data_IF_828088458002
#
_entry.id   IF_828088458002
#
_cell.length_a   1.000
_cell.length_b   1.000
_cell.length_c   1.000
_cell.angle_alpha   90.00
_cell.angle_beta   90.00
_cell.angle_gamma   90.00
#
_symmetry.space_group_name_H-M   'P 1'
#
loop_
_entity.id
_entity.type
_entity.pdbx_description
1 polymer ?
#
# COMPACT_ATOMS: atom_id res chain seq x y z
N UNK A 1 -5.94 -37.83 2.74
CA UNK A 1 -5.60 -36.56 3.90
C UNK A 1 -6.12 -35.12 3.18
N UNK A 2 -7.62 -34.88 3.31
CA UNK A 2 -7.79 -33.36 2.63
C UNK A 2 -6.20 -32.62 3.50
N UNK A 3 -5.99 -32.20 2.27
CA UNK A 3 -4.83 -31.02 2.86
C UNK A 3 -5.62 -29.42 3.23
N UNK A 4 -5.95 -29.50 4.40
CA UNK A 4 -6.61 -28.24 4.99
C UNK A 4 -6.17 -27.07 4.63
N UNK A 5 -6.65 -25.99 3.29
CA UNK A 5 -6.20 -25.42 2.76
C UNK A 5 -6.83 -23.94 4.09
N UNK A 6 -5.16 -23.48 4.79
CA UNK A 6 -5.59 -22.64 5.62
C UNK A 6 -6.05 -21.19 4.89
N UNK A 7 -5.23 -21.02 3.80
CA UNK A 7 -5.74 -19.67 3.09
C UNK A 7 -6.87 -20.06 2.04
N UNK A 8 -7.80 -20.89 2.28
CA UNK A 8 -8.99 -20.87 1.32
C UNK A 8 -10.03 -19.73 1.03
N UNK A 9 -9.72 -18.95 2.53
CA UNK A 9 -10.69 -17.45 2.84
C UNK A 9 -10.06 -16.68 1.47
N UNK A 10 -9.01 -16.47 1.38
CA UNK A 10 -8.38 -15.53 0.18
C UNK A 10 -8.31 -16.00 -1.03
N UNK A 11 -9.04 -16.96 -1.45
CA UNK A 11 -10.09 -17.36 -2.77
C UNK A 11 -11.35 -16.70 -3.35
N UNK A 12 -12.10 -16.31 -2.41
CA UNK A 12 -13.33 -15.28 -2.10
C UNK A 12 -12.62 -13.88 -1.99
N UNK A 13 -13.42 -13.40 -2.89
CA UNK A 13 -13.42 -11.76 -3.40
C UNK A 13 -12.93 -11.01 -1.75
N UNK A 14 -13.73 -11.40 -0.84
CA UNK A 14 -14.01 -10.24 0.16
C UNK A 14 -12.79 -10.86 0.99
N UNK A 15 -12.33 -11.78 0.84
CA UNK A 15 -11.42 -12.10 1.72
C UNK A 15 -10.08 -11.47 1.40
N UNK A 16 -9.76 -11.94 -0.30
CA UNK A 16 -8.89 -11.28 -1.03
C UNK A 16 -8.51 -9.72 -0.44
N UNK A 17 -9.83 -9.11 -0.47
CA UNK A 17 -10.09 -7.75 -0.61
C UNK A 17 -9.87 -7.26 0.94
N UNK A 18 -9.82 -7.97 2.44
CA UNK A 18 -9.72 -8.23 3.52
C UNK A 18 -8.49 -7.94 3.78
N UNK A 19 -7.77 -8.86 3.12
CA UNK A 19 -6.48 -9.37 2.90
C UNK A 19 -5.23 -8.02 2.71
N UNK A 20 -5.66 -7.39 1.70
CA UNK A 20 -5.16 -5.94 1.45
C UNK A 20 -5.35 -4.98 2.03
N UNK A 21 -6.69 -5.15 2.58
CA UNK A 21 -6.46 -3.77 3.65
C UNK A 21 -6.11 -4.07 5.23
N UNK A 22 -5.69 -4.95 5.37
CA UNK A 22 -4.33 -5.63 6.75
C UNK A 22 -2.94 -5.55 6.02
N UNK A 23 -2.86 -5.77 5.08
CA UNK A 23 -1.71 -5.30 4.74
C UNK A 23 -1.43 -4.59 4.40
N UNK A 24 -2.14 -3.42 3.88
CA UNK A 24 -1.78 -1.79 3.90
C UNK A 24 -1.68 -1.07 4.77
N UNK A 25 -2.76 -1.62 5.90
CA UNK A 25 -2.47 -1.14 7.09
C UNK A 25 -1.09 -1.42 7.96
N UNK A 26 -0.74 -2.64 7.85
CA UNK A 26 0.47 -2.91 8.46
C UNK A 26 1.47 -1.61 7.76
N UNK A 27 1.21 -1.83 6.53
CA UNK A 27 2.38 -0.79 5.57
C UNK A 27 2.42 0.57 6.38
N UNK A 28 0.95 1.07 6.73
CA UNK A 28 1.30 2.51 6.83
C UNK A 28 1.72 2.73 8.33
N UNK A 29 1.38 1.51 8.97
CA UNK A 29 2.20 1.58 10.71
C UNK A 29 3.76 1.59 10.49
N UNK A 30 4.06 0.55 10.02
CA UNK A 30 5.60 1.15 9.72
C UNK A 30 5.72 2.22 8.91
N UNK A 31 5.25 2.73 8.22
CA UNK A 31 5.97 3.98 7.72
C UNK A 31 5.76 4.82 8.96
N UNK A 32 5.37 5.17 9.67
CA UNK A 32 4.66 5.96 11.12
C UNK A 32 5.83 5.89 11.65
N UNK A 33 6.30 4.73 11.87
CA UNK A 33 7.47 4.55 12.94
C UNK A 33 8.28 4.43 12.69
N UNK A 34 8.82 4.05 11.20
CA UNK A 34 10.30 4.22 10.77
C UNK A 34 10.47 5.48 9.85
N UNK A 35 9.57 5.92 9.11
CA UNK A 35 10.06 7.24 8.31
C UNK A 35 9.32 8.28 9.02
N UNK A 36 7.66 8.28 9.20
CA UNK A 36 7.39 10.13 9.52
C UNK A 36 7.77 9.82 11.18
N UNK A 37 8.34 10.94 11.45
CA UNK A 37 8.07 11.45 13.06
C UNK A 37 6.93 12.21 13.62
N UNK A 38 6.23 11.79 13.28
CA UNK A 38 5.03 12.62 13.66
C UNK A 38 5.06 12.92 15.13
N UNK A 39 4.88 14.20 15.98
CA UNK A 39 4.77 14.68 17.31
C UNK A 39 3.01 14.71 17.52
N UNK A 40 3.14 12.74 18.29
CA UNK A 40 1.45 12.71 18.32
C UNK A 40 1.14 13.72 20.11
N UNK A 41 0.29 14.29 20.36
CA UNK A 41 -0.13 14.93 21.76
C UNK A 41 -0.90 14.53 22.78
N UNK A 42 -1.91 13.83 21.99
CA UNK A 42 -3.34 13.89 22.13
C UNK A 42 -3.72 12.13 21.87
N UNK A 43 -4.09 11.26 22.50
CA UNK A 43 -4.84 9.75 22.57
C UNK A 43 -5.90 10.30 21.20
N UNK A 44 -6.22 11.33 20.44
CA UNK A 44 -7.42 11.34 19.49
C UNK A 44 -6.60 10.92 18.60
N UNK A 45 -5.62 11.98 18.80
CA UNK A 45 -4.28 12.05 16.80
C UNK A 45 -4.10 10.69 17.16
N UNK A 46 -3.64 9.95 18.10
CA UNK A 46 -3.19 8.27 17.98
C UNK A 46 -4.56 7.37 17.11
N UNK A 47 -5.33 7.13 17.64
CA UNK A 47 -6.58 6.93 17.38
C UNK A 47 -6.77 7.26 15.91
N UNK A 48 -7.23 8.51 15.42
CA UNK A 48 -7.28 8.64 14.06
C UNK A 48 -5.68 8.29 13.03
N UNK A 49 -5.14 8.09 13.45
CA UNK A 49 -3.66 7.75 12.51
C UNK A 49 -3.70 6.15 12.33
N UNK A 50 -4.50 5.68 13.50
CA UNK A 50 -4.46 4.19 13.49
C UNK A 50 -5.65 4.09 12.31
N UNK A 51 -6.70 4.47 12.08
CA UNK A 51 -7.73 4.27 11.76
C UNK A 51 -8.41 4.83 10.78
N UNK A 52 -7.56 5.72 10.21
CA UNK A 52 -7.47 6.55 8.67
C UNK A 52 -6.94 6.06 7.73
N UNK A 53 -6.05 5.41 7.83
CA UNK A 53 -5.69 4.26 6.61
C UNK A 53 -6.48 2.89 6.48
N UNK A 54 -7.35 2.61 7.30
CA UNK A 54 -8.00 1.56 7.17
C UNK A 54 -9.31 1.83 6.06
N UNK A 55 -9.78 3.36 6.54
CA UNK A 55 -11.34 4.41 6.21
C UNK A 55 -10.79 4.48 4.30
N UNK A 56 -9.21 4.90 4.32
CA UNK A 56 -9.23 5.21 2.72
C UNK A 56 -9.21 4.18 1.93
N UNK A 57 -8.16 3.04 2.73
CA UNK A 57 -8.22 1.29 2.13
C UNK A 57 -9.00 0.91 1.61
N UNK A 58 -10.40 0.83 2.54
CA UNK A 58 -11.51 0.34 2.24
C UNK A 58 -12.13 0.81 1.47
N UNK A 59 -12.71 2.12 1.18
CA UNK A 59 -13.41 3.31 0.12
C UNK A 59 -12.29 2.69 -0.89
N UNK A 60 -10.95 3.07 -0.99
CA UNK A 60 -10.51 2.43 -2.54
C UNK A 60 -10.58 1.25 -3.12
N UNK A 61 -10.19 0.02 -2.14
CA UNK A 61 -10.27 -0.89 -2.85
C UNK A 61 -11.63 -1.40 -2.71
N UNK A 62 -12.70 -0.97 -2.68
CA UNK A 62 -14.10 -1.50 -2.70
C UNK A 62 -14.55 -1.45 -4.02
N UNK A 63 -13.96 -0.38 -5.06
CA UNK A 63 -14.05 -0.39 -6.34
C UNK A 63 -13.87 -1.74 -7.05
N UNK A 64 -12.88 -2.32 -7.01
CA UNK A 64 -12.62 -4.19 -7.09
C UNK A 64 -13.81 -4.84 -6.67
N UNK A 65 -14.59 -4.39 -6.07
CA UNK A 65 -15.48 -5.56 -5.21
C UNK A 65 -16.77 -4.56 -6.66
N UNK A 66 -16.92 -3.91 -7.06
CA UNK A 66 -17.85 -3.41 -8.14
C UNK A 66 -18.06 -4.40 -9.26
N UNK A 67 -16.56 -4.73 -9.95
CA UNK A 67 -16.21 -5.80 -10.89
C UNK A 67 -16.82 -6.67 -11.39
N UNK A 68 -18.08 -7.24 -11.81
CA UNK A 68 -18.48 -8.03 -12.32
C UNK A 68 -17.98 -9.71 -12.11
N UNK A 69 -16.69 -9.92 -13.02
CA UNK A 69 -16.24 -10.75 -13.32
C UNK A 69 -14.93 -11.36 -12.25
N UNK A 70 -14.66 -12.45 -11.72
CA UNK A 70 -13.58 -12.22 -10.59
C UNK A 70 -12.25 -11.86 -10.54
N UNK A 71 -11.98 -12.26 -12.26
CA UNK A 71 -10.42 -11.90 -12.67
C UNK A 71 -10.15 -11.00 -12.53
N UNK A 72 -10.62 -9.92 -13.33
CA UNK A 72 -10.62 -8.69 -13.42
C UNK A 72 -10.77 -7.78 -12.06
N UNK A 73 -11.82 -8.38 -11.00
CA UNK A 73 -11.92 -7.94 -10.12
C UNK A 73 -10.35 -7.91 -9.02
N UNK A 74 -9.81 -9.37 -8.91
CA UNK A 74 -8.46 -8.98 -8.19
C UNK A 74 -7.42 -8.51 -9.36
N UNK A 75 -7.70 -8.15 -10.17
CA UNK A 75 -6.56 -7.63 -11.04
C UNK A 75 -6.96 -5.75 -10.93
N UNK A 76 -7.98 -5.51 -10.71
CA UNK A 76 -8.48 -4.20 -10.49
C UNK A 76 -7.99 -3.93 -8.70
N UNK A 77 -8.30 -4.61 -8.03
CA UNK A 77 -7.79 -4.73 -6.69
C UNK A 77 -6.19 -4.22 -6.43
N UNK A 78 -5.59 -5.33 -7.26
CA UNK A 78 -4.03 -5.33 -7.21
C UNK A 78 -3.20 -4.14 -7.86
N UNK A 79 -4.39 -3.72 -9.07
CA UNK A 79 -3.53 -2.12 -9.31
C UNK A 79 -3.91 -0.74 -8.60
N UNK A 80 -5.04 -1.07 -7.87
CA UNK A 80 -4.98 -0.10 -6.66
C UNK A 80 -4.28 -0.13 -5.41
N UNK A 81 -4.04 -1.24 -5.25
CA UNK A 81 -3.12 -1.72 -4.30
C UNK A 81 -1.63 -1.42 -4.69
N UNK A 82 -1.04 -1.36 -5.71
CA UNK A 82 0.26 -0.86 -6.11
C UNK A 82 0.24 0.77 -6.29
N UNK A 83 -0.86 1.25 -6.54
CA UNK A 83 -0.70 2.66 -6.77
C UNK A 83 -1.07 3.52 -5.50
N UNK A 84 -1.63 2.93 -4.49
CA UNK A 84 -1.37 3.04 -2.92
C UNK A 84 -0.47 2.89 -2.29
N UNK A 85 0.61 2.07 -2.28
CA UNK A 85 1.82 1.40 -2.29
C UNK A 85 2.99 2.61 -3.15
N UNK A 86 2.79 2.72 -4.38
CA UNK A 86 3.38 3.27 -4.83
C UNK A 86 3.31 5.31 -3.92
N UNK A 87 2.21 5.62 -3.89
CA UNK A 87 2.02 6.64 -3.58
C UNK A 87 2.41 6.88 -1.85
N UNK A 88 1.98 5.83 -0.62
CA UNK A 88 2.74 5.72 0.26
C UNK A 88 4.58 5.55 0.18
N UNK A 89 5.11 4.84 -0.30
CA UNK A 89 6.34 4.97 -0.26
C UNK A 89 7.12 6.32 -0.99
N UNK A 90 6.39 6.77 -1.90
CA UNK A 90 6.75 8.23 -2.57
C UNK A 90 6.60 9.47 -1.57
N UNK A 91 6.26 9.14 -0.15
CA UNK A 91 5.89 9.94 0.56
C UNK A 91 6.60 9.54 1.60
N UNK A 92 7.06 8.57 1.43
CA UNK A 92 8.29 8.07 2.99
C UNK A 92 9.30 8.95 2.25
N UNK A 93 9.90 8.61 0.82
CA UNK A 93 11.20 8.65 0.35
C UNK A 93 10.88 10.61 0.60
N UNK A 94 9.87 11.11 0.06
CA UNK A 94 9.97 12.85 0.51
C UNK A 94 9.96 13.34 1.48
N UNK A 95 9.64 12.45 2.23
CA UNK A 95 9.31 13.01 3.74
C UNK A 95 11.00 13.04 4.39
N UNK A 96 11.81 12.24 4.17
CA UNK A 96 12.95 11.77 4.68
C UNK A 96 14.03 12.91 4.14
N UNK A 97 13.58 13.35 2.53
CA UNK A 97 14.29 14.74 2.59
C UNK A 97 14.00 16.03 2.73
N UNK A 98 12.58 16.20 2.73
CA UNK A 98 11.31 17.57 3.28
C UNK A 98 10.78 17.54 4.48
N UNK A 99 11.27 16.28 5.15
CA UNK A 99 10.28 16.44 6.81
C UNK A 99 8.72 16.71 6.48
N UNK A 100 8.53 16.36 5.02
CA UNK A 100 6.60 16.88 4.97
C UNK A 100 6.37 15.91 3.76
N UNK A 101 4.85 16.07 3.70
CA UNK A 101 4.43 15.30 2.88
C UNK A 101 3.79 15.91 1.56
N UNK A 102 4.10 15.11 0.07
CA UNK A 102 3.76 15.49 -0.82
C UNK A 102 2.60 15.55 -1.08
N UNK A 103 2.24 17.18 -1.65
CA UNK A 103 0.87 17.73 -1.40
C UNK A 103 0.84 17.79 -3.15
N UNK A 104 -0.59 18.16 -3.58
CA UNK A 104 -0.70 17.98 -5.20
C UNK A 104 -0.13 19.16 -5.56
N UNK A 105 -0.27 19.80 -4.94
CA UNK A 105 0.41 21.35 -5.59
C UNK A 105 2.42 21.29 -6.14
N UNK A 106 2.37 20.38 -4.86
CA UNK A 106 4.06 19.81 -5.29
C UNK A 106 4.42 18.94 -6.46
N UNK A 107 3.34 18.12 -6.59
CA UNK A 107 3.19 16.47 -7.53
C UNK A 107 3.09 17.79 -8.97
N UNK A 108 2.08 18.60 -8.58
CA UNK A 108 2.08 19.98 -10.00
C UNK A 108 3.92 20.33 -10.49
N UNK A 109 4.34 21.17 -9.67
CA UNK A 109 5.65 21.43 -9.63
C UNK A 109 6.47 19.98 -9.94
N UNK A 110 6.55 18.77 -9.49
CA UNK A 110 7.83 18.19 -9.90
C UNK A 110 8.15 18.12 -11.30
N UNK A 111 7.66 18.50 -12.38
CA UNK A 111 7.71 18.75 -13.78
C UNK A 111 9.05 19.22 -14.09
N UNK A 112 8.88 20.67 -13.18
CA UNK A 112 10.10 20.92 -13.14
C UNK A 112 11.36 21.09 -12.19
N UNK A 113 11.19 19.96 -11.10
CA UNK A 113 12.35 19.57 -10.78
C UNK A 113 12.45 18.10 -10.39
N UNK A 114 11.93 17.36 -11.33
CA UNK A 114 12.34 16.01 -11.80
C UNK A 114 13.65 15.54 -12.09
N UNK A 115 14.24 16.76 -12.95
CA UNK A 115 16.10 16.01 -13.14
C UNK A 115 17.00 16.31 -12.11
N UNK A 116 16.59 17.19 -11.35
CA UNK A 116 17.42 17.11 -9.47
C UNK A 116 17.13 16.03 -8.96
N UNK A 117 15.48 15.42 -8.87
CA UNK A 117 14.90 14.58 -7.76
C UNK A 117 16.01 13.32 -8.01
N UNK A 118 15.86 12.76 -9.28
CA UNK A 118 16.58 11.68 -9.46
C UNK A 118 17.49 10.81 -9.29
N UNK A 119 18.69 11.96 -9.07
CA UNK A 119 20.13 11.67 -8.23
C UNK A 119 19.88 11.59 -7.01
N UNK A 120 18.97 12.59 -5.82
CA UNK A 120 18.56 12.66 -4.59
C UNK A 120 17.83 11.75 -4.19
N UNK A 121 16.92 11.27 -5.03
CA UNK A 121 16.39 10.10 -4.45
C UNK A 121 16.72 8.51 -4.69
N UNK A 122 18.12 8.36 -5.23
CA UNK A 122 18.83 7.19 -5.41
C UNK A 122 19.21 7.31 -4.01
N UNK A 123 20.32 8.40 -3.57
CA UNK A 123 20.52 8.18 -2.30
C UNK A 123 19.88 8.10 -1.10
N UNK A 124 18.31 8.42 -0.78
CA UNK A 124 16.86 8.71 0.03
C UNK A 124 16.55 6.99 -0.15
N UNK A 125 17.04 6.17 -0.40
CA UNK A 125 16.50 4.34 -0.91
C UNK A 125 17.19 3.92 0.82
N UNK A 126 16.30 2.72 0.95
CA UNK A 126 17.05 2.48 2.15
C UNK A 126 16.59 1.28 2.33
N UNK A 127 17.64 -0.11 3.19
CA UNK A 127 17.43 -1.07 2.83
C UNK A 127 16.23 -1.93 3.36
N UNK A 128 15.42 -1.33 4.23
CA UNK A 128 14.26 -1.41 4.73
C UNK A 128 13.24 -1.41 3.62
N UNK A 129 13.37 -0.47 2.63
CA UNK A 129 12.11 -0.20 1.49
C UNK A 129 11.40 -1.01 1.13
N UNK A 130 12.74 -2.53 0.81
CA UNK A 130 11.86 -3.84 0.08
C UNK A 130 10.37 -4.16 1.00
N UNK A 131 10.40 -3.66 2.16
CA UNK A 131 9.52 -4.29 2.85
C UNK A 131 7.60 -3.48 2.61
N UNK A 132 7.78 -2.48 1.56
CA UNK A 132 6.78 -1.49 1.19
C UNK A 132 6.31 -1.98 -0.26
N UNK A 133 7.58 -3.04 -0.79
CA UNK A 133 7.33 -3.59 -2.04
C UNK A 133 6.87 -5.43 -1.71
N UNK A 134 7.39 -6.11 -0.39
CA UNK A 134 7.80 -7.29 -0.28
C UNK A 134 6.13 -8.13 -0.08
N UNK A 135 5.56 -7.14 0.59
CA UNK A 135 4.10 -8.22 0.15
C UNK A 135 3.21 -7.95 -1.38
N UNK A 136 3.62 -7.30 -2.19
CA UNK A 136 3.16 -6.87 -3.42
C UNK A 136 3.76 -7.80 -4.37
N UNK A 137 4.99 -8.30 -4.12
CA UNK A 137 5.92 -9.25 -5.01
C UNK A 137 5.19 -10.49 -4.93
N UNK A 138 5.12 -10.64 -3.18
CA UNK A 138 4.66 -11.95 -2.87
C UNK A 138 3.16 -12.28 -3.27
N UNK A 139 2.04 -11.10 -3.39
CA UNK A 139 0.63 -11.47 -4.10
C UNK A 139 0.60 -11.70 -5.43
N UNK A 140 1.63 -11.11 -6.00
CA UNK A 140 1.76 -11.06 -7.55
C UNK A 140 2.14 -12.86 -7.55
N UNK A 141 3.13 -13.00 -7.42
CA UNK A 141 3.79 -14.33 -7.34
C UNK A 141 2.58 -15.65 -6.69
N UNK A 142 2.24 -15.14 -5.79
CA UNK A 142 0.61 -15.92 -5.31
C UNK A 142 -0.07 -16.37 -6.40
N UNK A 143 -0.62 -15.10 -7.02
CA UNK A 143 -2.21 -14.69 -8.57
C UNK A 143 -0.97 -15.59 -9.17
N UNK A 144 -0.01 -15.28 -9.69
CA UNK A 144 0.92 -16.08 -11.22
C UNK A 144 0.71 -17.54 -10.82
N UNK A 145 1.70 -17.68 -9.51
CA UNK A 145 1.34 -19.42 -9.41
C UNK A 145 0.22 -20.15 -9.19
N UNK A 146 -1.37 -19.84 -9.28
CA UNK A 146 -2.34 -20.05 -8.98
C UNK A 146 -2.22 -20.63 -7.44
N UNK A 147 -1.41 -20.23 -6.64
CA UNK A 147 -1.95 -20.62 -5.59
C UNK A 147 -3.36 -19.49 -4.84
N UNK A 148 -3.38 -18.18 -5.60
CA UNK A 148 -4.97 -18.11 -4.99
C UNK A 148 -5.57 -17.96 -6.27
N UNK A 149 -6.75 -18.50 -6.12
CA UNK A 149 -7.93 -18.73 -7.41
C UNK A 149 -8.36 -17.24 -7.85
N UNK A 150 -8.24 -17.12 -8.65
CA UNK A 150 -9.08 -16.25 -8.83
C UNK A 150 -10.53 -16.69 -9.85
N UNK A 151 -10.43 -17.49 -9.88
CA UNK A 151 -11.35 -18.78 -10.94
C UNK A 151 -12.78 -18.73 -10.03
#
# INVERSE_FOLDING_TARGET
MKKKNYFSWVNKRLGFFGLLVVLMWIKNMLAYTLDFHLSLENALQHFILIINPIATTLLLLSVGLYVRRKKPAYITMMVIYFIMTALLFSNAVYYREFTDFITINTMLGAGKVASGLGESAIKLFRPYDILYWLDFILLVFALATKRIKMD
#
